data_IF_216991496397
#
_entry.id   IF_216991496397
#
_cell.length_a   1.000
_cell.length_b   1.000
_cell.length_c   1.000
_cell.angle_alpha   90.00
_cell.angle_beta   90.00
_cell.angle_gamma   90.00
#
_symmetry.space_group_name_H-M   'P 1'
#
loop_
_entity.id
_entity.type
_entity.pdbx_description
1 polymer ?
#
# COMPACT_ATOMS: atom_id res chain seq x y z
N UNK A 1 -13.21 -38.23 33.76
CA UNK A 1 -14.50 -38.57 33.48
C UNK A 1 -15.59 -37.92 32.72
N UNK A 2 -16.51 -38.44 31.97
CA UNK A 2 -16.19 -39.23 30.92
C UNK A 2 -16.49 -38.44 29.49
N UNK A 3 -15.84 -38.68 28.10
CA UNK A 3 -16.50 -39.55 26.82
C UNK A 3 -18.16 -40.18 27.34
N UNK A 4 -18.48 -39.98 25.55
CA UNK A 4 -18.38 -39.43 24.54
C UNK A 4 -19.73 -39.06 23.87
N UNK A 5 -19.93 -39.32 22.25
CA UNK A 5 -19.23 -40.33 21.54
C UNK A 5 -20.07 -39.78 20.24
N UNK A 6 -19.13 -40.01 19.26
CA UNK A 6 -19.45 -40.32 17.77
C UNK A 6 -20.76 -40.35 17.24
N UNK A 7 -20.17 -39.59 15.73
CA UNK A 7 -21.12 -40.16 14.33
C UNK A 7 -19.83 -40.41 13.03
N UNK A 8 -19.13 -40.91 12.71
CA UNK A 8 -18.48 -41.59 11.40
C UNK A 8 -18.60 -42.93 11.00
N UNK A 9 -18.81 -43.11 9.50
CA UNK A 9 -19.45 -44.26 8.88
C UNK A 9 -18.37 -44.85 7.95
N UNK A 10 -17.25 -45.56 8.29
CA UNK A 10 -16.70 -46.84 7.78
C UNK A 10 -17.73 -46.76 6.49
N UNK A 11 -17.68 -47.49 5.43
CA UNK A 11 -16.42 -48.31 4.66
C UNK A 11 -16.71 -48.52 3.10
N UNK A 12 -15.77 -49.32 2.42
CA UNK A 12 -14.71 -50.23 2.17
C UNK A 12 -14.32 -51.01 1.15
N UNK A 13 -13.35 -51.26 -0.05
CA UNK A 13 -12.87 -51.65 -0.67
C UNK A 13 -11.35 -51.95 -0.94
N UNK A 14 -10.58 -53.00 -1.21
CA UNK A 14 -9.30 -53.01 -1.19
C UNK A 14 -8.77 -53.58 -2.52
N UNK A 15 -7.81 -53.74 -3.14
CA UNK A 15 -7.62 -54.47 -4.61
C UNK A 15 -5.94 -53.78 -4.60
N UNK A 16 -4.88 -55.25 -4.90
CA UNK A 16 -3.97 -54.49 -4.76
C UNK A 16 -3.13 -56.02 -6.02
N UNK A 17 -2.64 -55.57 -6.56
CA UNK A 17 -1.58 -56.16 -7.37
C UNK A 17 -0.53 -56.20 -8.07
N UNK A 18 0.64 -56.81 -8.17
CA UNK A 18 2.02 -55.94 -8.37
C UNK A 18 2.18 -56.18 -9.90
N UNK A 19 2.82 -55.40 -10.83
CA UNK A 19 3.85 -55.82 -12.07
C UNK A 19 4.99 -55.02 -12.08
N UNK A 20 5.87 -54.90 -13.21
CA UNK A 20 7.02 -54.13 -13.44
C UNK A 20 7.46 -54.53 -14.99
N UNK A 21 7.96 -53.17 -15.46
CA UNK A 21 9.35 -52.96 -16.18
C UNK A 21 9.18 -53.40 -17.39
N UNK A 22 9.09 -52.74 -18.71
CA UNK A 22 9.45 -53.09 -20.00
C UNK A 22 10.39 -51.67 -20.45
N UNK A 23 11.31 -51.83 -21.12
CA UNK A 23 12.16 -50.22 -21.85
C UNK A 23 11.71 -50.43 -23.06
N UNK A 24 12.08 -49.01 -23.79
CA UNK A 24 12.18 -49.20 -25.38
C UNK A 24 11.04 -49.13 -26.59
N UNK A 25 10.84 -47.93 -27.29
CA UNK A 25 11.33 -48.02 -28.49
C UNK A 25 11.70 -46.40 -28.31
N UNK A 26 12.59 -46.26 -29.56
CA UNK A 26 12.98 -44.66 -30.48
C UNK A 26 12.30 -44.70 -31.83
N UNK A 27 12.49 -43.65 -32.23
CA UNK A 27 12.28 -42.78 -33.60
C UNK A 27 11.86 -41.78 -33.48
N UNK A 28 11.94 -40.82 -34.43
CA UNK A 28 12.89 -40.55 -35.50
C UNK A 28 12.60 -39.38 -36.80
N UNK A 29 13.58 -38.53 -36.19
CA UNK A 29 13.53 -37.17 -36.95
C UNK A 29 12.74 -36.43 -38.42
N UNK A 30 12.32 -35.18 -38.23
CA UNK A 30 12.90 -33.99 -39.35
C UNK A 30 12.73 -32.78 -38.99
N UNK A 31 13.80 -31.86 -39.08
CA UNK A 31 13.76 -30.77 -39.35
C UNK A 31 14.02 -30.31 -40.52
N UNK A 32 14.54 -29.08 -40.77
CA UNK A 32 15.07 -28.20 -41.94
C UNK A 32 13.65 -27.83 -42.72
N UNK A 33 13.53 -26.27 -43.00
CA UNK A 33 14.06 -24.82 -42.43
C UNK A 33 13.93 -23.64 -42.82
N UNK A 34 14.36 -22.81 -42.22
CA UNK A 34 14.52 -21.44 -42.43
C UNK A 34 13.47 -20.56 -42.84
N UNK A 35 13.54 -19.31 -41.94
CA UNK A 35 13.04 -18.19 -42.81
C UNK A 35 13.60 -16.97 -41.90
N UNK A 36 14.14 -16.38 -42.12
CA UNK A 36 15.27 -14.91 -41.62
C UNK A 36 14.47 -13.87 -41.62
N UNK A 37 13.64 -13.26 -40.96
CA UNK A 37 13.04 -11.91 -40.91
C UNK A 37 13.32 -10.98 -39.60
N UNK A 38 14.01 -9.74 -40.35
CA UNK A 38 14.53 -9.02 -39.81
C UNK A 38 13.95 -7.81 -39.14
N UNK A 39 12.88 -8.45 -37.75
CA UNK A 39 12.19 -7.12 -37.09
C UNK A 39 13.09 -6.75 -35.61
N UNK A 40 13.06 -5.60 -35.81
CA UNK A 40 13.39 -4.11 -34.86
C UNK A 40 13.00 -4.58 -33.24
N UNK A 41 13.45 -5.09 -32.51
CA UNK A 41 12.33 -4.93 -31.03
C UNK A 41 12.72 -3.76 -30.33
N UNK A 42 11.53 -3.38 -30.50
CA UNK A 42 10.60 -2.33 -29.89
C UNK A 42 10.68 -2.90 -28.56
N UNK A 43 11.40 -2.33 -27.28
CA UNK A 43 11.38 -2.98 -26.19
C UNK A 43 9.90 -2.58 -25.35
N UNK A 44 9.11 -2.27 -26.20
CA UNK A 44 7.72 -2.20 -24.99
C UNK A 44 7.51 -3.26 -24.04
N UNK A 45 8.45 -2.70 -22.81
CA UNK A 45 7.64 -3.66 -21.46
C UNK A 45 6.73 -3.21 -20.98
N UNK A 46 5.98 -4.63 -20.99
CA UNK A 46 4.02 -3.95 -20.81
C UNK A 46 4.18 -3.61 -19.56
N UNK A 47 3.93 -1.89 -19.73
CA UNK A 47 3.29 -1.39 -18.18
C UNK A 47 2.27 -1.44 -17.89
N UNK A 48 2.40 -1.85 -16.70
CA UNK A 48 1.32 -2.91 -15.55
C UNK A 48 -0.20 -2.33 -15.45
N UNK A 49 -0.46 -2.09 -16.35
CA UNK A 49 -2.05 -1.26 -15.89
C UNK A 49 -2.86 -1.87 -14.10
N UNK A 50 -2.92 -0.53 -13.54
CA UNK A 50 -3.16 -1.17 -12.16
C UNK A 50 -4.35 -1.77 -12.26
N UNK A 51 -5.03 -2.40 -11.44
CA UNK A 51 -6.12 -3.06 -11.70
C UNK A 51 -7.40 -2.08 -11.37
N UNK A 52 -8.33 -1.87 -12.76
CA UNK A 52 -9.62 -0.38 -12.13
C UNK A 52 -10.61 -0.82 -11.01
N UNK A 53 -10.22 -0.48 -9.97
CA UNK A 53 -11.63 -1.27 -8.65
C UNK A 53 -12.56 0.11 -8.65
N UNK A 54 -14.11 -0.38 -8.41
CA UNK A 54 -15.11 1.08 -8.17
C UNK A 54 -15.60 0.78 -6.78
N UNK A 55 -14.61 0.89 -5.76
CA UNK A 55 -15.13 1.60 -4.00
C UNK A 55 -15.33 2.50 -4.53
N UNK A 56 -16.64 3.08 -3.89
CA UNK A 56 -17.41 3.96 -3.58
C UNK A 56 -16.24 5.56 -2.87
N UNK A 57 -15.20 5.52 -3.40
CA UNK A 57 -14.31 6.75 -2.47
C UNK A 57 -14.58 7.86 -3.36
N UNK A 58 -15.97 8.20 -3.23
CA UNK A 58 -16.07 9.38 -4.31
C UNK A 58 -16.23 10.89 -3.48
N UNK A 59 -15.45 11.98 -4.05
CA UNK A 59 -15.64 13.05 -3.78
C UNK A 59 -16.90 13.44 -3.96
N UNK A 60 -17.19 14.25 -2.93
CA UNK A 60 -18.70 14.73 -3.54
C UNK A 60 -18.81 15.78 -4.73
N UNK A 61 -19.66 15.66 -5.18
CA UNK A 61 -19.93 16.46 -6.68
C UNK A 61 -18.87 17.66 -6.71
N UNK A 62 -18.76 18.46 -5.66
CA UNK A 62 -18.35 19.76 -5.40
C UNK A 62 -16.89 20.22 -4.97
N UNK A 63 -16.42 18.63 -4.61
CA UNK A 63 -15.38 18.56 -4.02
C UNK A 63 -14.37 18.08 -5.79
N UNK A 64 -14.82 17.67 -7.00
CA UNK A 64 -14.45 16.95 -7.65
C UNK A 64 -12.90 17.91 -8.57
N UNK A 65 -12.44 18.00 -8.92
CA UNK A 65 -11.22 18.76 -9.22
C UNK A 65 -9.75 18.34 -8.47
N UNK A 66 -8.38 19.36 -8.39
CA UNK A 66 -7.34 19.33 -8.36
C UNK A 66 -7.00 20.35 -6.83
N UNK A 67 -5.87 20.18 -6.15
CA UNK A 67 -5.45 21.27 -5.62
C UNK A 67 -4.91 21.95 -6.24
N UNK A 68 -4.50 23.43 -5.59
CA UNK A 68 -3.74 24.35 -6.38
C UNK A 68 -1.99 23.71 -6.71
N UNK A 69 -1.29 23.97 -8.15
CA UNK A 69 -0.10 22.91 -8.17
C UNK A 69 0.58 23.56 -6.96
N UNK A 70 1.55 22.99 -6.85
CA UNK A 70 3.29 23.24 -6.09
C UNK A 70 3.58 24.71 -6.26
N UNK A 71 3.95 25.14 -5.20
CA UNK A 71 5.08 25.61 -5.51
C UNK A 71 6.19 25.23 -5.09
N UNK A 72 7.32 25.15 -6.22
CA UNK A 72 8.46 24.64 -6.14
C UNK A 72 9.45 25.64 -5.56
N UNK A 73 10.41 25.26 -4.50
CA UNK A 73 11.20 25.95 -4.30
C UNK A 73 12.91 26.17 -5.22
N UNK A 74 13.79 27.43 -4.56
CA UNK A 74 15.04 27.03 -5.39
C UNK A 74 15.84 26.21 -5.23
N UNK A 75 16.04 25.03 -4.13
CA UNK A 75 16.25 24.04 -3.71
C UNK A 75 15.36 22.19 -4.19
N UNK A 76 14.24 22.86 -5.36
CA UNK A 76 13.67 21.82 -5.75
C UNK A 76 12.29 20.92 -4.86
N UNK A 77 12.06 21.56 -3.70
CA UNK A 77 11.23 20.80 -3.05
C UNK A 77 10.03 21.47 -3.38
N UNK A 78 8.92 20.43 -3.31
CA UNK A 78 7.31 21.00 -3.28
C UNK A 78 6.89 21.95 -2.28
N UNK A 79 5.55 22.53 -2.09
CA UNK A 79 5.44 23.15 -1.13
C UNK A 79 3.11 23.40 -1.59
N UNK A 80 2.39 22.63 -0.78
CA UNK A 80 1.26 22.73 -1.03
C UNK A 80 0.34 23.47 -0.42
N UNK A 81 -0.90 24.30 -0.59
CA UNK A 81 -1.63 24.74 0.14
C UNK A 81 -2.33 23.58 0.57
N UNK A 82 -2.98 24.68 2.28
CA UNK A 82 -3.83 23.69 2.60
C UNK A 82 -5.36 23.65 1.88
N UNK A 83 -5.36 22.73 1.17
CA UNK A 83 -6.37 21.56 0.18
C UNK A 83 -6.65 20.70 0.08
N UNK A 84 -6.27 20.18 1.46
CA UNK A 84 -6.29 18.34 2.07
C UNK A 84 -7.32 17.97 1.32
N UNK A 85 -8.62 18.40 1.42
CA UNK A 85 -9.81 17.65 0.22
C UNK A 85 -9.68 17.51 -0.42
N UNK A 86 -8.56 18.37 -1.56
CA UNK A 86 -8.86 18.30 -2.92
C UNK A 86 -7.50 16.96 -3.37
N UNK A 87 -7.70 16.21 -3.78
CA UNK A 87 -6.50 15.08 -4.79
C UNK A 87 -5.40 16.09 -5.26
N UNK A 88 -4.15 15.74 -5.08
CA UNK A 88 -3.12 16.54 -6.04
C UNK A 88 -3.42 16.47 -7.46
N UNK A 89 -2.81 17.21 -8.44
CA UNK A 89 -2.80 17.34 -9.35
C UNK A 89 -1.99 16.37 -10.09
N UNK A 90 -1.84 15.02 -11.05
CA UNK A 90 -1.45 14.10 -11.39
C UNK A 90 0.18 14.42 -11.98
N UNK A 91 0.31 15.68 -12.76
CA UNK A 91 2.00 16.38 -12.97
C UNK A 91 2.48 16.73 -11.43
N UNK A 92 1.84 16.54 -10.03
CA UNK A 92 2.66 16.81 -8.86
C UNK A 92 2.71 15.93 -8.15
N UNK A 93 2.19 14.80 -8.65
CA UNK A 93 2.91 13.50 -8.46
C UNK A 93 4.57 13.15 -8.35
N UNK A 94 5.05 12.46 -8.06
CA UNK A 94 6.48 12.11 -8.13
C UNK A 94 6.18 10.99 -9.41
N UNK A 95 6.86 10.41 -10.10
CA UNK A 95 7.28 9.91 -11.37
C UNK A 95 7.35 8.30 -10.35
N UNK A 96 6.88 7.32 -10.82
CA UNK A 96 6.69 5.57 -9.57
C UNK A 96 6.35 5.02 -11.34
N UNK A 97 7.53 3.99 -11.60
CA UNK A 97 6.70 2.84 -12.60
C UNK A 97 6.37 1.73 -12.48
N UNK A 98 6.69 1.23 -11.38
CA UNK A 98 6.39 -0.03 -10.53
C UNK A 98 7.92 -0.68 -9.86
N UNK A 99 8.94 0.01 -9.90
CA UNK A 99 10.14 0.08 -9.44
C UNK A 99 10.31 -0.24 -7.61
N UNK A 100 9.92 -1.39 -7.15
CA UNK A 100 9.81 -1.64 -5.70
C UNK A 100 11.45 -2.09 -5.88
N UNK A 101 11.91 -0.31 -5.26
CA UNK A 101 13.38 -0.43 -4.40
C UNK A 101 13.30 0.67 -3.33
N UNK A 102 13.90 0.99 -2.20
CA UNK A 102 14.31 1.34 -1.29
C UNK A 102 14.45 2.86 -1.42
N UNK A 103 15.06 2.91 -2.55
CA UNK A 103 15.33 4.75 -2.75
C UNK A 103 14.49 5.19 -3.80
N UNK A 104 13.46 3.86 -4.42
CA UNK A 104 12.63 4.96 -5.13
C UNK A 104 11.45 5.35 -3.87
N UNK A 105 11.16 4.25 -3.16
CA UNK A 105 9.93 4.62 -1.94
C UNK A 105 10.44 5.89 -1.20
N UNK A 106 11.98 6.00 -0.67
CA UNK A 106 12.67 7.27 -0.12
C UNK A 106 12.53 8.64 -1.04
N UNK A 107 12.73 8.60 -2.58
CA UNK A 107 12.70 9.85 -3.49
C UNK A 107 10.72 10.09 -3.89
N UNK A 108 9.85 8.90 -3.32
CA UNK A 108 8.62 9.61 -3.13
C UNK A 108 8.10 10.10 -1.85
N UNK A 109 9.32 9.25 -0.63
CA UNK A 109 8.73 10.31 0.60
C UNK A 109 9.07 11.60 0.69
N UNK A 110 10.55 12.22 -0.08
CA UNK A 110 11.30 13.13 0.27
C UNK A 110 10.31 14.05 -0.49
N UNK A 111 9.99 13.69 -1.71
CA UNK A 111 8.91 15.05 -2.94
C UNK A 111 7.71 15.03 -2.36
N UNK A 112 7.44 14.76 -1.20
CA UNK A 112 6.53 15.15 -0.46
C UNK A 112 6.63 16.34 0.64
N UNK A 113 7.84 16.04 1.10
CA UNK A 113 8.36 17.56 1.96
C UNK A 113 7.74 17.50 3.18
N UNK A 114 7.47 16.87 3.75
CA UNK A 114 6.12 16.20 5.15
C UNK A 114 6.46 17.15 5.82
N UNK A 115 7.87 17.44 6.41
CA UNK A 115 8.46 18.08 7.51
C UNK A 115 9.03 19.64 7.36
N UNK A 116 8.34 20.34 5.90
CA UNK A 116 8.44 21.97 5.75
C UNK A 116 7.66 22.20 6.32
N UNK A 117 7.73 23.62 7.45
CA UNK A 117 6.44 23.97 8.06
C UNK A 117 5.68 24.95 7.00
N UNK A 118 6.48 25.04 5.95
CA UNK A 118 5.65 26.09 4.82
C UNK A 118 4.99 24.89 4.14
N UNK A 119 5.17 24.07 3.57
CA UNK A 119 4.06 23.02 3.32
C UNK A 119 2.86 22.19 3.67
N UNK A 120 2.19 23.81 3.85
CA UNK A 120 0.39 23.60 4.68
C UNK A 120 -0.47 22.41 4.35
N UNK A 121 -0.13 21.65 3.32
CA UNK A 121 -0.87 20.43 3.19
C UNK A 121 -0.79 18.92 4.05
N UNK A 122 0.33 19.53 4.99
CA UNK A 122 0.55 17.97 5.80
C UNK A 122 0.44 19.06 7.38
N UNK A 123 0.42 20.25 7.37
CA UNK A 123 0.56 20.95 9.25
C UNK A 123 -0.72 21.41 9.47
N UNK A 124 -0.54 20.18 11.04
CA UNK A 124 -2.18 20.63 11.93
C UNK A 124 -2.31 22.26 12.24
N UNK A 125 -3.35 22.25 11.88
CA UNK A 125 -4.11 23.28 12.41
C UNK A 125 -5.04 22.84 13.68
N UNK A 126 -4.90 23.53 14.32
CA UNK A 126 -5.33 23.52 15.80
C UNK A 126 -4.94 21.85 16.33
N UNK A 127 -6.31 21.23 16.49
CA UNK A 127 -6.55 20.07 17.17
C UNK A 127 -6.72 18.97 15.80
N UNK A 128 -6.78 19.73 14.42
CA UNK A 128 -6.68 18.72 13.04
C UNK A 128 -5.16 18.20 12.49
N UNK A 129 -5.11 17.03 12.48
CA UNK A 129 -3.77 16.37 12.05
C UNK A 129 -4.30 15.68 10.26
N UNK A 130 -3.15 15.79 9.80
CA UNK A 130 -3.48 15.08 8.21
C UNK A 130 -2.31 14.03 7.93
N UNK A 131 -2.29 13.04 9.15
CA UNK A 131 -1.68 11.44 9.03
C UNK A 131 -2.37 10.76 7.46
N UNK A 132 -3.73 10.69 7.58
CA UNK A 132 -4.29 9.79 6.44
C UNK A 132 -3.90 10.84 5.36
N UNK A 133 -3.82 12.33 4.98
CA UNK A 133 -3.55 12.43 3.47
C UNK A 133 -2.47 12.59 3.16
N UNK A 134 -1.06 12.69 4.26
CA UNK A 134 -0.04 12.50 4.07
C UNK A 134 -0.14 10.88 3.49
N UNK A 135 -0.23 9.58 3.75
CA UNK A 135 -0.67 8.18 3.77
C UNK A 135 -1.04 8.39 2.54
N UNK A 136 -2.68 8.58 2.43
CA UNK A 136 -2.95 8.70 1.21
C UNK A 136 -2.54 8.84 -0.20
N UNK A 137 -1.31 10.56 -0.13
CA UNK A 137 -0.53 11.09 -1.17
C UNK A 137 0.62 10.07 -1.18
N UNK A 138 0.70 9.67 -0.52
CA UNK A 138 2.15 8.30 -0.53
C UNK A 138 1.66 7.13 -1.45
N UNK A 139 0.53 6.61 -0.43
CA UNK A 139 -0.04 5.31 -1.04
C UNK A 139 -0.95 5.53 -2.72
N UNK A 140 -1.48 6.64 -3.10
CA UNK A 140 -1.53 7.04 -4.84
C UNK A 140 -0.19 7.46 -5.24
N UNK A 141 1.03 7.95 -4.59
CA UNK A 141 2.18 8.06 -5.79
C UNK A 141 2.66 6.22 -5.82
N UNK A 142 2.89 5.64 -4.88
CA UNK A 142 2.74 4.05 -5.17
C UNK A 142 1.64 3.16 -5.68
N UNK A 143 0.77 3.98 -6.87
CA UNK A 143 -0.31 3.02 -6.90
C UNK A 143 -0.98 1.42 -6.40
N UNK A 144 -1.19 1.88 -4.82
CA UNK A 144 -1.79 1.58 -3.97
C UNK A 144 -2.56 2.35 -2.88
N UNK A 145 -3.50 3.23 -3.22
CA UNK A 145 -3.80 4.21 -2.27
C UNK A 145 -4.94 3.78 -1.71
N UNK A 146 -4.50 3.89 -0.68
CA UNK A 146 -5.58 4.03 0.64
C UNK A 146 -7.26 4.90 0.56
N UNK A 147 -8.35 4.28 0.96
CA UNK A 147 -9.66 5.54 0.51
C UNK A 147 -9.78 6.68 1.26
N UNK A 148 -9.71 7.96 0.61
CA UNK A 148 -9.74 8.78 0.92
C UNK A 148 -11.08 9.27 1.27
N UNK A 149 -11.83 8.45 0.64
CA UNK A 149 -13.71 8.60 0.66
C UNK A 149 -14.23 7.87 0.89
N UNK A 150 -14.89 7.26 1.77
CA UNK A 150 -15.90 5.93 1.90
C UNK A 150 -17.22 6.74 1.92
N UNK A 151 -17.96 5.45 0.69
CA UNK A 151 -19.84 6.22 0.82
C UNK A 151 -19.88 8.10 1.17
N UNK A 152 -18.91 8.81 0.26
CA UNK A 152 -18.87 10.04 -0.16
C UNK A 152 -18.51 10.81 1.91
N UNK A 153 -18.16 10.61 2.41
CA UNK A 153 -17.71 10.74 3.74
C UNK A 153 -16.44 10.50 4.06
N UNK A 154 -14.79 12.15 4.21
CA UNK A 154 -14.01 11.92 4.02
C UNK A 154 -13.01 10.99 5.11
N UNK A 155 -12.72 10.41 4.60
CA UNK A 155 -12.13 9.29 5.90
C UNK A 155 -11.29 9.78 6.95
N UNK A 156 -10.95 9.03 8.28
CA UNK A 156 -10.45 8.85 9.11
C UNK A 156 -9.75 8.11 9.69
N UNK A 157 -8.58 7.63 10.55
CA UNK A 157 -7.79 6.71 10.65
C UNK A 157 -8.32 5.82 10.64
N UNK A 158 -9.65 6.14 11.92
CA UNK A 158 -10.37 4.61 12.12
C UNK A 158 -10.95 4.16 11.07
N UNK A 159 -11.89 4.58 9.94
CA UNK A 159 -12.27 4.11 9.14
C UNK A 159 -11.34 3.62 8.15
N UNK A 160 -10.38 4.22 7.77
CA UNK A 160 -8.96 3.32 7.27
C UNK A 160 -8.55 2.48 7.68
N UNK A 161 -8.29 2.11 9.07
CA UNK A 161 -8.35 0.55 9.68
C UNK A 161 -9.40 0.02 9.16
N UNK A 162 -10.31 -0.08 9.62
CA UNK A 162 -11.50 -0.76 9.71
C UNK A 162 -12.02 -1.48 7.74
N UNK A 163 -11.57 -0.25 7.05
CA UNK A 163 -11.31 -0.79 5.93
C UNK A 163 -10.10 -1.79 5.58
N UNK A 164 -9.23 -1.69 6.21
CA UNK A 164 -7.77 -2.40 5.87
C UNK A 164 -8.11 -3.66 6.82
N UNK A 165 -8.90 -3.97 7.94
CA UNK A 165 -9.33 -5.23 7.94
C UNK A 165 -10.51 -6.14 7.25
N UNK A 166 -10.88 -5.35 6.35
CA UNK A 166 -12.38 -5.94 5.44
C UNK A 166 -11.71 -6.61 4.65
N UNK A 167 -12.24 -8.04 4.12
CA UNK A 167 -11.75 -8.99 3.26
C UNK A 167 -12.07 -8.79 2.11
N UNK A 168 -13.47 -7.89 2.18
CA UNK A 168 -14.41 -7.59 0.94
C UNK A 168 -13.44 -6.69 -0.15
N UNK A 169 -12.77 -5.60 1.38
CA UNK A 169 -12.42 -4.49 0.62
C UNK A 169 -10.62 -4.24 0.96
N UNK A 170 -10.02 -3.94 1.90
CA UNK A 170 -8.62 -3.65 2.01
C UNK A 170 -7.77 -4.72 1.44
N UNK A 171 -8.34 -5.96 2.35
CA UNK A 171 -7.61 -7.46 2.30
C UNK A 171 -8.03 -7.75 0.34
N UNK A 172 -8.73 -7.69 -0.23
CA UNK A 172 -9.02 -8.00 -1.41
C UNK A 172 -8.03 -7.62 -2.50
N UNK A 173 -7.51 -5.99 -2.25
CA UNK A 173 -6.47 -5.01 -2.70
C UNK A 173 -5.03 -5.91 -2.37
N UNK A 174 -4.64 -6.57 -1.40
CA UNK A 174 -3.86 -6.81 -1.12
C UNK A 174 -3.20 -6.11 -0.14
N UNK A 175 -3.94 -5.61 0.69
CA UNK A 175 -3.58 -4.97 2.06
C UNK A 175 -3.50 -5.98 3.25
N UNK A 176 -2.43 -6.47 3.66
CA UNK A 176 -2.09 -7.94 4.70
C UNK A 176 -1.32 -7.44 5.84
N UNK A 177 -2.27 -7.79 6.89
CA UNK A 177 -1.55 -7.64 8.50
C UNK A 177 -0.30 -7.79 8.47
N UNK A 178 0.38 -7.37 9.40
CA UNK A 178 1.60 -8.31 9.75
C UNK A 178 2.77 -7.78 10.96
N UNK A 179 3.39 -8.55 11.46
CA UNK A 179 4.01 -8.14 12.27
C UNK A 179 5.12 -7.10 12.09
N UNK A 180 5.72 -6.14 13.17
CA UNK A 180 6.25 -4.67 13.18
C UNK A 180 8.03 -5.22 12.41
N UNK A 181 8.86 -6.08 12.51
CA UNK A 181 9.94 -6.80 11.46
C UNK A 181 9.26 -6.90 10.06
N UNK A 182 8.46 -7.68 9.75
CA UNK A 182 8.04 -7.74 8.65
C UNK A 182 7.71 -6.64 7.63
N UNK A 183 6.97 -5.59 8.23
CA UNK A 183 7.03 -4.11 7.60
C UNK A 183 8.23 -3.48 7.77
N UNK A 184 8.67 -3.59 8.64
CA UNK A 184 10.18 -2.82 8.04
C UNK A 184 10.63 -3.83 7.26
N UNK A 185 10.80 -4.97 7.00
CA UNK A 185 11.80 -5.87 5.65
C UNK A 185 11.20 -5.38 4.50
N UNK A 186 9.42 -5.74 4.42
CA UNK A 186 9.01 -4.92 2.80
C UNK A 186 9.29 -3.63 2.64
N UNK A 187 8.96 -2.84 3.77
CA UNK A 187 9.24 -1.33 3.41
C UNK A 187 10.57 -1.12 2.65
N UNK A 188 11.81 -1.82 2.92
CA UNK A 188 12.92 -1.69 2.51
C UNK A 188 13.11 -2.78 1.40
N UNK A 189 12.52 -3.77 0.72
CA UNK A 189 12.18 -4.09 -0.63
C UNK A 189 11.31 -2.79 -1.32
N UNK A 190 10.97 -1.79 -0.44
CA UNK A 190 10.08 -1.05 -1.85
C UNK A 190 8.94 -0.71 -1.74
N UNK A 191 8.40 -1.69 -0.88
CA UNK A 191 6.72 -2.27 -1.21
C UNK A 191 5.93 -1.00 0.37
N UNK A 192 4.77 -0.56 -0.24
CA UNK A 192 3.69 0.51 0.53
C UNK A 192 3.50 -0.23 2.13
N UNK A 193 3.87 0.26 3.21
CA UNK A 193 4.24 -0.42 4.45
C UNK A 193 3.66 0.33 5.49
N UNK A 194 2.71 0.26 6.13
CA UNK A 194 1.91 1.27 7.03
C UNK A 194 1.91 0.74 8.88
N UNK A 195 2.00 2.07 9.54
CA UNK A 195 1.77 1.68 10.88
C UNK A 195 0.44 2.38 11.57
N UNK A 196 -0.09 2.05 11.96
CA UNK A 196 -1.75 2.48 12.20
C UNK A 196 -2.37 2.09 13.66
N UNK A 197 -3.22 3.23 14.44
CA UNK A 197 -3.19 3.03 16.29
C UNK A 197 -4.63 1.88 15.85
N UNK A 198 -4.71 1.16 16.42
CA UNK A 198 -5.93 0.76 16.62
C UNK A 198 -7.16 1.36 16.75
N UNK A 199 -8.23 1.14 16.20
CA UNK A 199 -9.91 2.59 16.55
C UNK A 199 -9.89 1.93 18.13
N UNK A 200 -10.22 3.40 19.07
CA UNK A 200 -11.01 2.88 20.45
C UNK A 200 -12.02 3.94 20.10
N UNK A 201 -13.11 3.91 21.03
CA UNK A 201 -14.02 4.52 21.10
C UNK A 201 -14.15 5.72 21.72
N UNK A 202 -13.94 7.30 20.82
CA UNK A 202 -14.00 8.57 21.64
C UNK A 202 -12.83 8.35 20.79
N UNK A 203 -11.90 8.62 20.49
CA UNK A 203 -10.48 8.30 20.24
C UNK A 203 -10.19 8.60 18.55
N UNK A 204 -9.55 9.73 18.06
CA UNK A 204 -9.27 9.74 16.91
C UNK A 204 -7.36 8.50 16.63
N UNK A 205 -7.69 8.26 15.67
CA UNK A 205 -6.32 7.31 15.22
C UNK A 205 -5.40 7.91 14.71
N UNK A 206 -4.09 7.56 14.75
CA UNK A 206 -3.18 8.32 14.32
C UNK A 206 -2.71 7.18 13.23
N UNK A 207 -2.29 7.34 11.75
CA UNK A 207 -1.46 6.51 10.75
C UNK A 207 0.00 6.99 10.11
N UNK A 208 0.84 7.08 9.91
CA UNK A 208 2.08 6.90 9.20
C UNK A 208 2.73 5.81 8.22
N UNK A 209 3.77 6.03 7.36
CA UNK A 209 4.17 5.17 5.97
C UNK A 209 5.35 4.73 7.09
N UNK A 210 5.66 3.19 7.35
CA UNK A 210 6.37 2.01 7.33
C UNK A 210 7.53 2.58 6.45
N UNK A 211 8.81 3.42 6.43
CA UNK A 211 9.44 3.57 5.15
C UNK A 211 11.16 2.80 5.18
N UNK A 212 11.49 2.89 4.35
CA UNK A 212 12.61 2.49 4.26
C UNK A 212 14.02 2.98 4.77
N UNK A 213 14.39 1.62 6.49
CA UNK A 213 16.00 2.04 6.83
C UNK A 213 15.69 0.94 7.99
N UNK A 214 16.63 1.13 9.44
CA UNK A 214 16.46 0.79 10.48
C UNK A 214 15.72 0.76 11.04
N UNK A 215 14.86 -0.25 11.54
CA UNK A 215 13.76 0.12 13.47
C UNK A 215 14.84 0.11 14.74
N UNK A 216 14.12 0.20 15.66
CA UNK A 216 14.69 0.31 16.58
C UNK A 216 14.16 -0.78 17.74
N UNK A 217 14.85 -1.33 18.65
CA UNK A 217 14.36 -2.27 20.16
C UNK A 217 14.54 -1.22 21.13
N UNK A 218 13.01 -1.15 21.65
CA UNK A 218 13.13 -0.68 22.64
C UNK A 218 12.43 -1.43 23.87
N UNK A 219 12.89 -2.07 25.09
CA UNK A 219 13.23 -3.39 25.67
C UNK A 219 12.61 -4.26 24.80
N UNK A 220 11.59 -4.82 24.78
CA UNK A 220 11.66 -6.16 23.86
C UNK A 220 10.72 -6.28 22.88
N UNK A 221 10.67 -4.62 22.18
CA UNK A 221 9.50 -4.22 21.01
C UNK A 221 10.48 -3.35 20.12
N UNK A 222 9.99 -4.12 18.64
CA UNK A 222 10.92 -3.82 17.79
C UNK A 222 9.35 -2.38 17.46
N UNK A 223 10.58 -1.38 16.52
CA UNK A 223 9.56 0.10 16.52
C UNK A 223 10.22 0.45 14.92
N UNK A 224 9.38 0.24 13.79
CA UNK A 224 10.35 0.20 12.23
C UNK A 224 9.89 1.85 12.13
N UNK A 225 10.89 2.15 11.27
CA UNK A 225 11.06 4.02 10.85
C UNK A 225 10.03 4.02 10.13
N UNK A 226 9.71 5.11 10.03
CA UNK A 226 8.67 5.74 9.35
C UNK A 226 9.23 7.16 9.18
N UNK A 227 7.51 7.46 8.40
CA UNK A 227 7.61 8.89 8.01
C UNK A 227 5.85 9.61 8.47
N UNK A 228 5.73 10.79 8.58
CA UNK A 228 4.02 10.79 9.28
C UNK A 228 3.86 12.70 9.33
N UNK A 229 2.78 12.70 9.20
CA UNK A 229 2.01 13.87 9.20
C UNK A 229 1.21 13.93 10.56
N UNK A 230 1.64 14.92 11.11
CA UNK A 230 0.80 14.76 13.02
C UNK A 230 0.42 16.01 13.20
N UNK A 231 0.83 16.10 14.74
CA UNK A 231 1.16 17.16 16.00
C UNK A 231 2.71 17.81 15.68
N UNK A 232 3.14 16.65 15.17
CA UNK A 232 4.92 16.99 14.80
C UNK A 232 5.08 15.63 13.47
N UNK A 233 5.92 16.75 12.56
CA UNK A 233 6.19 15.96 11.42
C UNK A 233 7.28 15.74 11.20
N UNK A 234 7.79 14.57 10.68
CA UNK A 234 8.85 13.87 10.68
C UNK A 234 8.95 12.86 9.18
N UNK A 235 10.21 12.44 8.80
CA UNK A 235 10.75 11.51 8.55
C UNK A 235 12.16 10.63 8.98
N UNK A 236 12.66 9.79 9.29
CA UNK A 236 13.74 8.89 9.40
C UNK A 236 13.82 8.68 10.61
N UNK A 237 13.01 8.58 11.38
CA UNK A 237 12.31 8.51 13.01
C UNK A 237 11.59 7.11 13.30
N UNK A 238 11.84 6.43 14.46
CA UNK A 238 10.96 5.11 14.32
C UNK A 238 8.98 5.36 15.01
N UNK A 239 8.39 4.88 15.21
CA UNK A 239 7.12 4.45 15.10
C UNK A 239 7.69 4.96 16.98
N UNK A 240 8.01 4.70 17.64
CA UNK A 240 8.36 4.81 18.89
C UNK A 240 8.32 6.42 19.51
N UNK A 241 8.81 6.83 18.09
CA UNK A 241 8.89 8.46 18.41
C UNK A 241 7.92 9.14 17.97
N UNK A 242 6.65 8.85 17.46
CA UNK A 242 5.61 9.79 17.51
C UNK A 242 4.76 9.07 19.04
N UNK A 243 4.39 9.96 19.98
CA UNK A 243 3.40 10.05 21.14
C UNK A 243 1.86 9.51 20.69
N UNK A 244 1.63 9.65 19.35
CA UNK A 244 0.34 9.41 18.63
C UNK A 244 0.49 7.80 19.20
N UNK A 245 1.60 6.89 18.69
CA UNK A 245 1.75 5.48 18.77
C UNK A 245 2.01 4.77 20.22
N UNK A 246 3.45 5.69 20.43
CA UNK A 246 4.42 5.16 21.62
C UNK A 246 3.59 4.54 22.83
N UNK A 247 2.12 5.07 22.90
CA UNK A 247 1.07 4.98 24.23
C UNK A 247 -0.21 4.08 23.69
N UNK A 248 0.04 3.27 22.22
CA UNK A 248 -1.00 2.67 22.35
C UNK A 248 -1.54 1.11 21.26
N UNK A 249 -1.94 0.01 20.94
CA UNK A 249 -1.88 -1.14 20.14
C UNK A 249 -1.39 -0.29 18.48
N UNK A 250 -0.28 -0.81 18.01
CA UNK A 250 -0.28 -0.50 16.48
C UNK A 250 -0.15 -1.62 15.64
N UNK A 251 -1.03 -1.91 15.07
CA UNK A 251 -1.02 -2.78 14.26
C UNK A 251 -0.29 -2.05 13.06
N UNK A 252 0.15 -3.20 11.63
CA UNK A 252 1.16 -2.85 11.02
C UNK A 252 0.57 -3.40 9.64
N UNK A 253 0.41 -2.97 8.60
CA UNK A 253 -0.14 -3.09 7.30
C UNK A 253 0.63 -3.02 6.22
N UNK A 254 0.89 -4.38 5.05
CA UNK A 254 1.28 -4.54 4.02
C UNK A 254 0.86 -4.63 2.66
N UNK A 255 1.25 -3.85 1.65
CA UNK A 255 0.54 -4.15 0.34
C UNK A 255 1.56 -4.23 -0.85
N UNK A 256 2.26 -5.35 -1.83
CA UNK A 256 3.11 -6.28 -2.22
C UNK A 256 3.00 -6.45 -3.88
N UNK A 257 1.28 -5.82 -3.98
CA UNK A 257 0.75 -6.32 -5.41
C UNK A 257 1.09 -5.10 -6.33
N UNK A 258 1.12 -6.10 -7.87
CA UNK A 258 1.13 -4.88 -8.68
C UNK A 258 0.29 -3.52 -9.04
N UNK A 259 -0.28 -3.37 -8.11
CA UNK A 259 -0.97 -1.82 -8.25
C UNK A 259 -2.59 -2.00 -8.23
N UNK A 260 -3.51 -0.41 -8.06
CA UNK A 260 -5.08 -0.90 -7.83
C UNK A 260 -4.73 1.16 -8.27
N UNK A 261 -5.85 1.71 -8.54
CA UNK A 261 -6.57 2.97 -8.53
C UNK A 261 -7.87 2.80 -8.42
N UNK A 262 -8.73 3.82 -7.76
CA UNK A 262 -10.17 4.21 -7.87
C UNK A 262 -10.04 5.53 -8.70
N UNK A 263 -10.55 4.71 -9.69
CA UNK A 263 -11.55 5.33 -11.11
C UNK A 263 -12.74 6.23 -10.56
N UNK A 264 -12.95 7.20 -11.03
CA UNK A 264 -14.62 7.64 -11.22
C UNK A 264 -15.18 6.74 -12.17
N UNK A 265 -16.42 6.62 -11.79
CA UNK A 265 -17.15 5.54 -12.94
C UNK A 265 -17.12 6.21 -14.25
N UNK A 266 -17.42 7.24 -14.63
CA UNK A 266 -17.26 8.26 -15.67
C UNK A 266 -15.91 8.14 -16.55
N UNK A 267 -14.70 7.78 -15.52
CA UNK A 267 -13.16 7.49 -16.22
C UNK A 267 -13.08 5.69 -16.69
N UNK A 268 -14.38 5.40 -16.05
CA UNK A 268 -14.43 3.86 -16.54
C UNK A 268 -14.88 3.75 -17.44
N UNK A 269 -15.63 4.78 -18.10
CA UNK A 269 -16.35 4.56 -19.72
C UNK A 269 -15.17 5.37 -20.82
N UNK A 270 -14.07 5.50 -20.84
CA UNK A 270 -13.27 5.86 -21.37
C UNK A 270 -11.92 4.70 -21.51
#
# INVERSE_FOLDING_TARGET
MQDASIFARKHRGKGEEDAALTDDDQDGLQEEPGSVGSGTESSDMPRVVPARFVLEARPPESLRGYADRATVTSDGRHRWKHQEWLPLHPQDMPLFLGDHESQTYRTIIDHFNVVDPLNLRFQSSGDTTYCNIFVWDVTRAMNVEIPRWIDGVKTWTNSIYDWLIDPEQGQYLGWESVPAYAAQEVANEGYPSLAITEPRLGRLGHVAMVIPGEGEIIGSTFYPMCAQAGKTNFVGKTVYDSLSFRYRKVDYFINSHAGYQFISPEDSSR
#
